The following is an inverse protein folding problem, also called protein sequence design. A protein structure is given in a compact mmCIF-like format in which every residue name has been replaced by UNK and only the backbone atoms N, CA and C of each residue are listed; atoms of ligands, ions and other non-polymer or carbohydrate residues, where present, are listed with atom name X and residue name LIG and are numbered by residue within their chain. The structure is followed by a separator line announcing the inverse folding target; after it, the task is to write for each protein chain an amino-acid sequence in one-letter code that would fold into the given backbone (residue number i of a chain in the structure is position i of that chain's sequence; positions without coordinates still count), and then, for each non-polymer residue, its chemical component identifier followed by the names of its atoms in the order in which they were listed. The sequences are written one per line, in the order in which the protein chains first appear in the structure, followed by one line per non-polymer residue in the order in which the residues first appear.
data_IF_923764964380
#
_entry.id   IF_923764964380
#
_cell.length_a   1.000
_cell.length_b   1.000
_cell.length_c   1.000
_cell.angle_alpha   90.00
_cell.angle_beta   90.00
_cell.angle_gamma   90.00
#
_symmetry.space_group_name_H-M   'P 1'
#
loop_
_entity.id
_entity.type
_entity.pdbx_description
1 polymer ?
#
# COMPACT_ATOMS: atom_id res chain seq x y z
N UNK A 1 6.84 -6.59 19.52
CA UNK A 1 6.73 -7.11 18.72
C UNK A 1 7.46 -7.75 17.79
N UNK A 2 8.15 -8.19 17.26
CA UNK A 2 9.34 -8.92 16.12
C UNK A 2 9.12 -8.60 15.11
N UNK A 3 9.31 -7.58 14.34
CA UNK A 3 9.33 -6.85 13.45
C UNK A 3 10.16 -7.78 12.32
N UNK A 4 9.63 -8.72 11.23
CA UNK A 4 10.51 -8.82 10.43
C UNK A 4 10.31 -8.46 9.23
N UNK A 5 11.55 -8.36 7.90
CA UNK A 5 11.51 -7.47 7.22
C UNK A 5 11.52 -9.11 5.72
N UNK A 6 10.90 -8.53 4.68
CA UNK A 6 11.07 -9.62 3.49
C UNK A 6 10.69 -8.80 2.25
N UNK A 7 12.25 -9.01 1.96
CA UNK A 7 12.53 -7.87 0.10
C UNK A 7 11.25 -8.66 -0.95
N UNK A 8 10.82 -8.26 -1.37
CA UNK A 8 10.04 -8.83 -2.73
C UNK A 8 9.71 -8.34 -3.88
N UNK A 9 9.31 -8.34 -4.84
CA UNK A 9 9.59 -7.74 -6.18
C UNK A 9 8.00 -7.57 -6.42
N UNK A 10 7.95 -6.29 -6.94
CA UNK A 10 6.17 -5.72 -7.36
C UNK A 10 6.53 -4.22 -8.16
N UNK A 11 5.60 -4.59 -9.15
CA UNK A 11 5.29 -3.14 -9.33
C UNK A 11 4.62 -2.02 -8.93
N UNK A 12 5.26 -1.25 -8.83
CA UNK A 12 4.92 0.16 -7.79
C UNK A 12 3.62 1.40 -8.91
N UNK A 13 3.13 1.42 -8.68
CA UNK A 13 2.17 2.17 -9.74
C UNK A 13 1.39 3.73 -8.53
N UNK A 14 1.76 4.88 -9.26
CA UNK A 14 1.09 6.08 -8.61
C UNK A 14 -0.94 5.49 -8.59
N UNK A 15 -1.37 5.41 -6.82
CA UNK A 15 -2.98 6.04 -7.29
C UNK A 15 -3.53 6.79 -7.94
N UNK A 16 -4.03 6.99 -9.14
CA UNK A 16 -4.82 7.66 -9.77
C UNK A 16 -4.15 8.90 -9.64
N UNK A 17 -2.98 8.99 -10.06
CA UNK A 17 -1.89 10.67 -10.30
C UNK A 17 -1.99 11.16 -8.86
N UNK A 18 -1.36 12.41 -9.01
CA UNK A 18 -0.98 13.27 -7.22
C UNK A 18 -2.35 13.84 -7.74
N UNK A 19 -3.64 13.73 -7.86
CA UNK A 19 -4.74 13.96 -7.68
C UNK A 19 -4.73 14.59 -6.06
N UNK A 20 -4.53 15.96 -6.44
CA UNK A 20 -3.76 17.21 -5.66
C UNK A 20 -5.28 17.74 -5.23
N UNK A 21 -6.22 16.81 -4.25
CA UNK A 21 -7.15 17.30 -3.71
C UNK A 21 -7.58 18.13 -2.46
N UNK A 22 -7.14 19.34 -2.74
CA UNK A 22 -6.96 20.37 -1.92
C UNK A 22 -8.24 20.67 -0.86
N UNK A 23 -8.80 19.87 -0.16
CA UNK A 23 -10.58 20.51 0.65
C UNK A 23 -10.33 21.94 0.26
N UNK A 24 -11.35 22.49 0.68
CA UNK A 24 -11.79 24.14 1.17
C UNK A 24 -10.79 24.22 2.53
N UNK A 25 -10.78 23.12 3.64
CA UNK A 25 -10.63 23.09 5.00
C UNK A 25 -9.17 23.23 4.79
N UNK A 26 -8.48 22.34 3.52
CA UNK A 26 -6.55 22.52 4.26
C UNK A 26 -6.09 21.30 4.15
N UNK A 27 -7.18 20.38 4.37
CA UNK A 27 -6.41 18.91 4.44
C UNK A 27 -5.41 18.23 3.12
N UNK A 28 -4.58 17.59 3.67
CA UNK A 28 -3.24 17.22 2.65
C UNK A 28 -3.45 15.76 1.79
N UNK A 29 -3.52 15.78 0.64
CA UNK A 29 -3.32 14.68 0.05
C UNK A 29 -2.51 13.65 0.67
N UNK A 30 -3.68 12.09 0.73
CA UNK A 30 -2.65 10.83 0.99
C UNK A 30 -1.96 10.62 -0.18
N UNK A 31 -0.68 10.53 0.32
CA UNK A 31 0.59 9.93 -0.73
C UNK A 31 -0.16 8.16 -0.73
N UNK A 32 -1.11 7.58 -1.69
CA UNK A 32 -1.71 6.78 -2.31
C UNK A 32 -0.79 5.72 -3.36
N UNK A 33 0.31 4.78 -3.07
CA UNK A 33 0.40 4.00 -4.32
C UNK A 33 0.26 2.73 -4.34
N UNK A 34 -0.26 1.97 -5.26
CA UNK A 34 -0.73 0.72 -5.46
C UNK A 34 0.49 0.41 -5.91
N UNK A 35 0.38 -1.55 -5.48
CA UNK A 35 1.58 -2.40 -5.59
C UNK A 35 0.71 -3.88 -6.31
N UNK A 36 1.48 -3.91 -7.61
CA UNK A 36 1.27 -5.49 -8.44
C UNK A 36 2.23 -6.30 -7.91
N UNK A 37 1.97 -7.45 -7.00
CA UNK A 37 2.86 -8.36 -6.62
C UNK A 37 2.51 -9.63 -6.69
N UNK A 38 3.27 -10.86 -6.95
CA UNK A 38 2.45 -12.08 -6.10
C UNK A 38 2.98 -12.65 -4.98
N UNK A 39 3.52 -11.80 -3.91
CA UNK A 39 4.15 -11.68 -2.54
C UNK A 39 2.82 -11.10 -2.01
N UNK A 40 2.26 -12.28 -1.33
CA UNK A 40 1.16 -12.35 -0.47
C UNK A 40 1.09 -11.06 0.85
N UNK A 41 0.45 -9.94 0.72
CA UNK A 41 0.32 -8.39 1.15
C UNK A 41 -1.18 -8.63 2.25
N UNK A 42 -1.30 -8.26 3.44
CA UNK A 42 -2.53 -8.10 4.06
C UNK A 42 -2.74 -6.79 4.42
N UNK A 43 -3.91 -6.06 4.42
CA UNK A 43 -4.22 -5.01 5.01
C UNK A 43 -4.65 -4.95 6.56
N UNK A 44 -4.49 -6.35 6.97
CA UNK A 44 -4.50 -6.58 8.68
C UNK A 44 -6.27 -7.23 8.54
N UNK A 45 -6.72 -7.70 9.84
CA UNK A 45 -7.67 -8.00 10.60
C UNK A 45 -7.74 -7.58 12.03
N UNK A 46 -8.89 -7.81 12.43
CA UNK A 46 -8.93 -8.08 14.25
C UNK A 46 -8.05 -8.57 14.62
N UNK A 47 -6.88 -8.96 14.25
CA UNK A 47 -6.50 -10.16 14.93
C UNK A 47 -4.87 -10.12 14.28
N UNK A 48 -4.88 -9.73 13.42
CA UNK A 48 -3.54 -9.25 12.43
C UNK A 48 -3.27 -7.55 12.06
N UNK A 49 -1.94 -6.99 12.12
CA UNK A 49 -1.56 -5.91 11.52
C UNK A 49 -1.53 -5.75 10.05
N UNK A 50 -1.76 -4.63 9.36
CA UNK A 50 -1.66 -4.52 8.24
C UNK A 50 0.30 -4.43 8.36
N UNK A 51 0.35 -4.83 6.69
CA UNK A 51 2.02 -4.83 6.33
C UNK A 51 2.28 -3.66 6.09
N UNK A 52 3.55 -3.21 6.36
CA UNK A 52 4.21 -1.60 6.58
C UNK A 52 5.20 -1.98 5.04
N UNK A 53 5.52 -1.46 3.76
CA UNK A 53 5.88 -1.47 2.84
C UNK A 53 6.92 0.36 3.03
N UNK A 54 8.50 -0.42 2.51
CA UNK A 54 9.30 0.72 2.62
C UNK A 54 9.74 0.71 0.95
N UNK A 55 9.25 1.80 0.65
CA UNK A 55 9.54 2.37 -1.17
C UNK A 55 9.93 3.39 -1.13
N UNK A 56 11.17 3.65 -1.97
CA UNK A 56 12.05 5.49 -2.11
C UNK A 56 12.39 5.88 -1.09
N UNK A 57 12.54 4.78 0.27
CA UNK A 57 12.48 6.07 1.75
C UNK A 57 11.23 6.54 2.62
N UNK A 58 10.66 5.61 2.12
CA UNK A 58 8.70 6.02 2.51
C UNK A 58 8.36 4.50 3.21
N UNK A 59 7.16 4.87 4.28
CA UNK A 59 6.91 3.95 4.65
C UNK A 59 5.52 4.00 4.11
N UNK A 60 4.94 3.02 3.58
CA UNK A 60 3.74 3.14 3.29
C UNK A 60 2.46 2.05 3.98
N UNK A 61 1.21 2.03 4.50
CA UNK A 61 0.52 1.00 5.32
C UNK A 61 -0.38 0.43 4.09
N UNK A 62 -0.36 -1.15 3.99
CA UNK A 62 -1.39 -1.52 3.31
C UNK A 62 -2.37 -1.42 3.55
N UNK A 63 -3.80 -0.98 3.18
CA UNK A 63 -4.68 -0.30 3.36
C UNK A 63 -6.11 -1.06 2.82
N UNK A 64 -5.67 -1.88 1.74
CA UNK A 64 -6.56 -2.87 0.99
C UNK A 64 -5.97 -3.17 0.09
N UNK A 65 -6.22 -4.82 0.39
CA UNK A 65 -5.91 -5.92 -0.78
C UNK A 65 -7.06 -6.29 -2.00
N UNK A 66 -6.91 -6.05 -3.47
CA UNK A 66 -7.66 -6.27 -4.25
C UNK A 66 -7.34 -7.38 -4.77
N UNK A 67 -8.37 -8.79 -4.46
CA UNK A 67 -7.68 -9.94 -5.33
C UNK A 67 -8.42 -9.79 -6.58
N UNK A 68 -6.90 -9.76 -7.66
CA UNK A 68 -6.83 -9.81 -8.66
C UNK A 68 -6.08 -11.42 -9.18
N UNK A 69 -6.88 -12.61 -7.95
CA UNK A 69 -6.27 -13.44 -8.74
C UNK A 69 -6.48 -14.02 -10.27
N UNK A 70 -7.47 -13.50 -10.68
CA UNK A 70 -8.25 -13.58 -12.27
C UNK A 70 -7.48 -13.09 -13.36
N UNK A 71 -6.25 -12.00 -12.71
CA UNK A 71 -4.93 -11.49 -13.70
C UNK A 71 -3.82 -12.39 -13.44
N UNK A 72 -3.66 -12.56 -14.84
CA UNK A 72 -2.25 -13.31 -14.84
C UNK A 72 -1.84 -15.08 -13.87
N UNK A 73 -1.10 -14.94 -13.47
CA UNK A 73 -0.42 -16.07 -12.25
C UNK A 73 -0.26 -15.66 -11.03
N UNK A 74 -1.88 -14.83 -10.45
CA UNK A 74 -2.04 -15.24 -9.13
C UNK A 74 -1.26 -13.50 -8.57
N UNK A 75 -1.11 -12.80 -9.60
CA UNK A 75 -0.81 -11.31 -8.88
C UNK A 75 -2.15 -10.31 -7.81
N UNK A 76 -1.54 -9.91 -6.76
CA UNK A 76 -2.69 -9.05 -5.96
C UNK A 76 -2.48 -7.28 -6.72
N UNK A 77 -3.38 -6.93 -6.03
CA UNK A 77 -3.09 -5.35 -6.03
C UNK A 77 -3.08 -4.54 -4.83
N UNK A 78 -2.17 -4.63 -4.06
CA UNK A 78 -1.97 -3.77 -2.84
C UNK A 78 -2.43 -2.33 -3.00
N UNK A 79 -3.20 -1.83 -2.18
CA UNK A 79 -3.20 0.15 -1.99
C UNK A 79 -2.52 0.33 -0.80
N UNK A 80 -1.84 1.29 -0.95
CA UNK A 80 -1.04 1.34 -0.13
C UNK A 80 -1.36 3.16 0.28
N UNK A 81 -1.29 3.14 1.60
CA UNK A 81 -1.51 4.64 1.66
C UNK A 81 0.21 4.97 2.89
N UNK A 82 0.03 6.27 2.81
CA UNK A 82 1.64 7.07 3.60
C UNK A 82 1.13 6.69 4.88
N UNK A 83 2.17 6.28 5.36
CA UNK A 83 2.11 6.21 7.05
C UNK A 83 2.51 7.60 7.56
N UNK A 84 1.48 8.36 8.39
CA UNK A 84 1.98 9.68 8.97
C UNK A 84 3.44 9.53 9.41
N UNK A 85 4.05 10.75 9.44
CA UNK A 85 4.61 11.00 10.22
C UNK A 85 4.23 11.41 11.65
N UNK A 86 4.66 10.59 12.60
CA UNK A 86 3.83 11.24 13.89
C UNK A 86 4.67 13.01 14.49
#
# INVERSE_FOLDING_TARGET
ETTTSTPFDGVVTTNNGLNMDRRADGTLIKGAINIHTQFALTSGDKNTKADEITWKGKTYIVAQVLDNLHYGQGFIKAICELKPLG
#
